data_IF_791767390792
#
_entry.id   IF_791767390792
#
_cell.length_a   1.000
_cell.length_b   1.000
_cell.length_c   1.000
_cell.angle_alpha   90.00
_cell.angle_beta   90.00
_cell.angle_gamma   90.00
#
_symmetry.space_group_name_H-M   'P 1'
#
loop_
_entity.id
_entity.type
_entity.pdbx_description
1 polymer ?
#
# COMPACT_ATOMS: atom_id res chain seq x y z
N UNK A 1 -35.64 -70.17 -35.81
CA UNK A 1 -34.24 -70.03 -35.70
C UNK A 1 -33.31 -69.28 -36.71
N UNK A 2 -32.36 -68.50 -35.84
CA UNK A 2 -31.95 -68.23 -35.23
C UNK A 2 -30.33 -68.24 -36.11
N UNK A 3 -29.61 -67.10 -35.66
CA UNK A 3 -27.89 -66.57 -36.21
C UNK A 3 -28.24 -66.09 -37.41
N UNK A 4 -27.28 -65.26 -37.99
CA UNK A 4 -26.12 -64.39 -36.80
C UNK A 4 -26.20 -63.43 -38.24
N UNK A 5 -25.58 -61.68 -37.59
CA UNK A 5 -25.36 -60.77 -36.57
C UNK A 5 -23.75 -60.62 -37.47
N UNK A 6 -23.56 -59.04 -37.63
CA UNK A 6 -22.44 -58.44 -37.91
C UNK A 6 -22.47 -57.24 -37.64
N UNK A 7 -22.47 -56.69 -36.57
CA UNK A 7 -22.23 -55.41 -36.03
C UNK A 7 -20.44 -55.28 -35.91
N UNK A 8 -20.52 -54.04 -36.49
CA UNK A 8 -19.04 -53.10 -36.47
C UNK A 8 -19.49 -52.36 -34.89
N UNK A 9 -18.28 -52.11 -34.08
CA UNK A 9 -18.17 -51.54 -33.46
C UNK A 9 -17.29 -49.98 -34.26
N UNK A 10 -18.03 -48.81 -33.74
CA UNK A 10 -17.29 -47.68 -34.00
C UNK A 10 -16.08 -46.76 -33.29
N UNK A 11 -14.62 -47.03 -33.15
CA UNK A 11 -14.04 -46.40 -32.63
C UNK A 11 -13.60 -44.62 -32.99
N UNK A 12 -14.92 -44.44 -31.50
CA UNK A 12 -14.93 -42.77 -31.35
C UNK A 12 -13.91 -42.28 -30.69
N UNK A 13 -12.32 -42.45 -31.66
CA UNK A 13 -11.09 -41.66 -31.37
C UNK A 13 -11.23 -40.04 -30.56
N UNK A 14 -11.62 -39.75 -29.69
CA UNK A 14 -12.11 -38.15 -28.90
C UNK A 14 -10.42 -37.70 -29.12
N UNK A 15 -9.98 -36.91 -29.63
CA UNK A 15 -8.54 -36.25 -30.14
C UNK A 15 -9.39 -35.40 -28.67
N UNK A 16 -8.54 -34.85 -27.18
CA UNK A 16 -8.86 -34.14 -26.38
C UNK A 16 -7.82 -33.16 -26.48
N UNK A 17 -8.17 -31.78 -27.60
CA UNK A 17 -7.40 -31.10 -27.34
C UNK A 17 -7.08 -29.80 -26.19
N UNK A 18 -5.98 -30.64 -25.42
CA UNK A 18 -5.61 -29.47 -23.91
C UNK A 18 -5.66 -28.17 -24.08
N UNK A 19 -5.73 -27.46 -24.64
CA UNK A 19 -5.14 -26.06 -24.94
C UNK A 19 -4.92 -25.52 -24.01
N UNK A 20 -3.65 -25.75 -22.85
CA UNK A 20 -3.51 -25.29 -22.00
C UNK A 20 -3.10 -24.06 -22.08
N UNK A 21 -3.94 -22.85 -21.89
CA UNK A 21 -3.58 -22.03 -21.74
C UNK A 21 -2.92 -21.21 -20.50
N UNK A 22 -0.73 -21.55 -21.03
CA UNK A 22 -0.46 -21.06 -19.98
C UNK A 22 -0.53 -18.70 -19.75
N UNK A 23 -1.31 -18.46 -18.64
CA UNK A 23 -1.65 -17.59 -18.09
C UNK A 23 0.18 -16.90 -18.23
N UNK A 24 0.18 -15.59 -19.07
CA UNK A 24 1.49 -14.86 -18.77
C UNK A 24 1.60 -14.52 -17.07
N UNK A 25 2.99 -14.80 -17.10
CA UNK A 25 3.13 -15.01 -15.32
C UNK A 25 3.04 -13.18 -15.11
N UNK A 26 2.40 -12.59 -14.62
CA UNK A 26 1.96 -11.44 -14.25
C UNK A 26 3.67 -11.26 -13.36
N UNK A 27 4.58 -10.00 -14.25
CA UNK A 27 5.99 -10.19 -13.71
C UNK A 27 5.77 -8.57 -13.27
N UNK A 28 5.60 -8.32 -11.75
CA UNK A 28 5.87 -6.81 -11.29
C UNK A 28 7.31 -5.86 -11.48
N UNK A 29 6.99 -5.19 -12.16
CA UNK A 29 8.60 -4.28 -12.21
C UNK A 29 8.79 -3.32 -11.41
N UNK A 30 9.77 -3.06 -11.67
CA UNK A 30 10.52 -2.09 -10.22
C UNK A 30 11.17 -0.95 -11.00
N UNK A 31 11.17 0.48 -10.85
CA UNK A 31 11.83 1.03 -10.78
C UNK A 31 11.72 2.13 -10.35
N UNK A 32 13.06 2.41 -9.60
CA UNK A 32 13.74 3.55 -8.58
C UNK A 32 14.23 4.64 -9.20
N UNK A 33 13.29 5.65 -8.94
CA UNK A 33 14.01 7.46 -9.30
C UNK A 33 14.46 8.00 -7.93
N UNK A 34 15.60 8.50 -8.46
CA UNK A 34 16.58 8.98 -7.39
C UNK A 34 16.46 10.21 -7.37
N UNK A 35 16.38 11.01 -6.30
CA UNK A 35 15.99 12.76 -5.98
C UNK A 35 14.85 12.82 -6.89
N UNK A 36 13.74 12.29 -6.50
CA UNK A 36 12.69 12.58 -7.80
C UNK A 36 12.09 13.51 -8.05
N UNK A 37 12.31 14.36 -9.44
CA UNK A 37 11.61 15.63 -9.83
C UNK A 37 9.93 15.38 -10.27
N UNK A 38 9.26 16.58 -9.72
CA UNK A 38 8.06 17.37 -10.29
C UNK A 38 8.21 18.47 -11.08
N UNK A 39 8.07 18.99 -12.27
CA UNK A 39 8.31 20.27 -12.58
C UNK A 39 9.68 20.95 -12.42
N UNK A 40 10.63 20.14 -12.65
CA UNK A 40 11.99 20.65 -12.68
C UNK A 40 13.00 20.57 -10.69
N UNK A 41 11.72 20.54 -9.83
CA UNK A 41 11.89 20.46 -8.09
C UNK A 41 11.65 19.31 -8.02
N UNK A 42 12.48 18.93 -6.72
CA UNK A 42 12.41 18.05 -5.85
C UNK A 42 11.35 17.93 -5.07
N UNK A 43 10.34 16.53 -5.36
CA UNK A 43 9.43 16.54 -4.20
C UNK A 43 9.15 16.29 -2.75
N UNK A 44 8.47 17.01 -2.29
CA UNK A 44 8.58 17.37 -0.81
C UNK A 44 7.19 17.27 -0.45
N UNK A 45 6.97 16.99 1.15
CA UNK A 45 5.62 17.44 1.72
C UNK A 45 5.80 18.65 2.23
N UNK A 46 4.38 19.64 2.73
CA UNK A 46 4.38 20.72 2.88
C UNK A 46 4.78 20.89 4.63
N UNK A 47 4.89 19.91 5.03
CA UNK A 47 5.35 20.18 6.70
C UNK A 47 6.47 19.00 6.80
N UNK A 48 7.41 19.28 7.51
CA UNK A 48 8.14 17.88 7.90
C UNK A 48 7.24 17.33 9.16
N UNK A 49 7.30 15.88 9.31
CA UNK A 49 7.17 14.98 9.95
C UNK A 49 5.19 14.47 10.17
N UNK A 50 4.45 15.73 9.54
CA UNK A 50 3.17 15.79 9.93
C UNK A 50 2.19 15.82 8.95
N UNK A 51 0.82 15.45 8.65
CA UNK A 51 -0.41 16.21 7.91
C UNK A 51 -1.18 16.71 8.78
N UNK A 52 -0.90 17.92 8.76
CA UNK A 52 -2.61 19.01 9.87
C UNK A 52 -3.25 18.93 8.47
N UNK A 53 -4.01 18.26 8.52
CA UNK A 53 -5.53 18.32 7.92
C UNK A 53 -5.89 18.02 6.35
N UNK A 54 -4.92 19.34 5.85
CA UNK A 54 -4.92 19.19 4.31
C UNK A 54 -4.08 18.88 3.61
N UNK A 55 -3.07 18.53 3.73
CA UNK A 55 -1.85 18.12 2.93
C UNK A 55 -1.24 16.51 2.59
N UNK A 56 -1.08 16.18 1.71
CA UNK A 56 -0.83 14.42 1.47
C UNK A 56 0.80 14.22 2.17
N UNK A 57 0.38 13.31 2.94
CA UNK A 57 1.64 12.45 2.90
C UNK A 57 3.02 12.12 1.97
N UNK A 58 3.90 11.83 2.58
CA UNK A 58 5.47 11.18 1.64
C UNK A 58 4.60 10.10 1.17
N UNK A 59 4.37 9.25 1.98
CA UNK A 59 3.38 7.90 0.72
C UNK A 59 2.82 8.06 -0.34
N UNK A 60 1.62 9.40 0.40
CA UNK A 60 0.82 9.87 -0.99
C UNK A 60 1.35 10.17 -1.73
N UNK A 61 2.35 11.13 -1.71
CA UNK A 61 3.40 11.97 -2.92
C UNK A 61 3.83 10.66 -3.46
N UNK A 62 4.54 9.50 -2.97
CA UNK A 62 5.08 9.30 -3.53
C UNK A 62 4.28 8.07 -4.87
N UNK A 63 3.17 7.55 -3.78
CA UNK A 63 1.86 7.15 -5.07
C UNK A 63 1.92 7.71 -5.96
N UNK A 64 1.23 8.77 -5.88
CA UNK A 64 1.17 9.87 -6.92
C UNK A 64 2.22 10.06 -7.76
N UNK A 65 3.17 10.30 -7.27
CA UNK A 65 4.15 10.56 -8.29
C UNK A 65 4.28 9.58 -9.26
N UNK A 66 4.62 7.56 -8.76
CA UNK A 66 3.94 6.67 -9.41
C UNK A 66 3.74 6.68 -10.67
N UNK A 67 1.94 7.23 -10.07
CA UNK A 67 0.95 7.42 -11.04
C UNK A 67 0.55 8.03 -12.20
N UNK A 68 1.78 9.28 -11.90
CA UNK A 68 2.20 10.46 -13.03
C UNK A 68 3.11 9.99 -13.69
N UNK A 69 3.83 8.97 -13.51
CA UNK A 69 5.22 8.53 -14.86
C UNK A 69 4.52 7.06 -14.87
N UNK A 70 3.02 6.80 -14.74
CA UNK A 70 2.73 5.67 -15.21
C UNK A 70 2.84 4.02 -15.03
N UNK A 71 3.20 4.32 -13.06
CA UNK A 71 3.49 2.73 -12.57
C UNK A 71 2.23 2.71 -12.10
N UNK A 72 1.49 2.22 -11.76
CA UNK A 72 0.55 1.37 -11.10
C UNK A 72 0.79 1.83 -9.87
N UNK A 73 1.91 1.92 -9.20
CA UNK A 73 1.90 2.22 -7.39
C UNK A 73 3.42 2.81 -7.21
N UNK A 74 3.49 3.26 -5.84
CA UNK A 74 4.67 3.45 -5.12
C UNK A 74 5.01 1.85 -4.45
N UNK A 75 5.80 1.24 -4.30
CA UNK A 75 6.10 -0.07 -3.23
C UNK A 75 7.19 0.61 -2.07
N UNK A 76 7.73 1.38 -2.25
CA UNK A 76 8.67 2.47 -1.44
C UNK A 76 9.26 3.69 -1.46
N UNK A 77 9.90 4.35 -0.88
CA UNK A 77 10.64 5.67 -0.82
C UNK A 77 11.03 5.66 0.10
N UNK A 78 12.27 7.05 0.37
CA UNK A 78 13.11 7.13 1.59
C UNK A 78 12.98 8.45 1.54
N UNK A 79 13.02 9.45 2.55
CA UNK A 79 12.80 10.92 2.89
C UNK A 79 14.21 11.06 3.60
N UNK A 80 14.03 13.00 3.41
CA UNK A 80 15.59 13.42 4.15
C UNK A 80 14.73 14.94 4.90
N UNK A 81 15.03 15.66 6.17
CA UNK A 81 14.56 16.99 6.12
C UNK A 81 15.45 17.52 5.45
N UNK A 82 15.28 18.53 4.88
CA UNK A 82 16.42 19.71 3.46
C UNK A 82 15.65 20.92 4.04
N UNK A 83 16.24 21.92 3.71
CA UNK A 83 15.44 23.49 3.24
C UNK A 83 16.11 23.62 1.74
N UNK A 84 15.14 23.26 1.06
CA UNK A 84 15.13 23.58 -0.26
C UNK A 84 13.82 24.14 -0.68
N UNK A 85 14.07 24.56 -2.10
CA UNK A 85 12.37 24.47 -3.03
C UNK A 85 12.18 23.52 -3.44
N UNK A 86 10.44 23.14 -3.72
CA UNK A 86 10.39 22.08 -3.59
C UNK A 86 9.18 21.65 -4.53
N UNK A 87 8.39 20.65 -4.52
CA UNK A 87 7.27 20.37 -5.39
C UNK A 87 6.47 19.43 -4.42
N UNK A 88 4.99 19.79 -4.12
CA UNK A 88 4.23 19.54 -3.39
C UNK A 88 2.51 19.33 -3.59
N UNK A 89 1.74 18.49 -3.14
CA UNK A 89 0.33 18.31 -3.72
C UNK A 89 -0.04 19.02 -2.67
N UNK A 90 -1.25 19.60 -3.81
CA UNK A 90 -2.38 20.67 -3.02
C UNK A 90 -3.74 19.68 -2.19
N UNK A 91 -3.32 19.29 -1.56
CA UNK A 91 -4.67 18.19 -1.15
C UNK A 91 -4.21 17.13 -0.53
N UNK A 92 -4.65 16.22 0.06
CA UNK A 92 -4.85 14.99 0.82
C UNK A 92 -4.93 13.78 0.11
N UNK A 93 -4.50 12.38 0.71
CA UNK A 93 -4.16 11.27 0.20
C UNK A 93 -3.77 11.41 -1.62
N UNK A 94 -2.42 12.46 -2.02
CA UNK A 94 -2.02 12.35 -3.21
C UNK A 94 -2.99 12.91 -4.19
N UNK A 95 -4.10 13.41 -3.92
CA UNK A 95 -5.60 14.08 -4.75
C UNK A 95 -5.14 15.26 -5.04
N UNK A 96 -4.90 16.42 -5.96
CA UNK A 96 -5.28 17.59 -5.84
C UNK A 96 -3.85 17.78 -6.96
N UNK A 97 -3.77 19.45 -7.29
CA UNK A 97 -2.84 19.25 -8.22
C UNK A 97 -1.22 19.58 -7.74
N UNK A 98 -0.22 19.68 -8.20
CA UNK A 98 1.33 19.62 -7.86
C UNK A 98 1.28 21.20 -8.23
N UNK A 99 2.17 21.62 -7.10
CA UNK A 99 2.59 22.72 -6.64
C UNK A 99 3.55 23.20 -6.21
N UNK A 100 4.34 24.16 -6.40
CA UNK A 100 5.84 25.03 -5.87
C UNK A 100 5.68 25.84 -4.43
N UNK A 101 6.69 25.56 -3.91
CA UNK A 101 6.99 26.97 -3.18
C UNK A 101 8.26 27.06 -2.43
N UNK A 102 8.66 27.92 -1.91
CA UNK A 102 10.23 28.58 -1.95
C UNK A 102 10.60 27.74 -0.73
N UNK A 103 12.31 27.95 -0.38
CA UNK A 103 13.23 27.38 0.14
C UNK A 103 12.13 27.55 2.00
N UNK A 104 11.77 25.92 2.49
CA UNK A 104 11.57 25.87 3.56
C UNK A 104 11.87 24.14 4.33
N UNK A 105 12.53 23.59 5.85
CA UNK A 105 12.53 23.27 6.12
C UNK A 105 11.32 21.79 6.05
N UNK A 106 11.25 20.43 5.09
CA UNK A 106 10.68 19.85 4.80
C UNK A 106 11.00 18.36 4.37
N UNK A 107 10.22 17.37 4.69
CA UNK A 107 10.50 15.60 4.02
C UNK A 107 10.71 15.90 2.48
N UNK A 108 11.68 16.14 2.25
CA UNK A 108 11.99 15.54 0.88
C UNK A 108 12.02 14.49 0.55
N UNK A 109 11.09 13.56 -0.78
CA UNK A 109 11.67 12.27 -0.77
C UNK A 109 12.94 12.15 -1.49
N UNK A 110 13.94 11.48 -1.15
CA UNK A 110 14.84 10.87 -2.05
C UNK A 110 15.15 9.84 -3.00
N UNK A 111 14.33 9.26 -2.55
CA UNK A 111 14.06 7.78 -3.50
C UNK A 111 12.65 7.40 -3.75
N UNK A 112 12.16 7.31 -4.55
CA UNK A 112 10.67 6.52 -4.61
C UNK A 112 11.24 5.43 -5.98
N UNK A 113 10.98 3.88 -5.14
CA UNK A 113 10.65 2.81 -5.86
C UNK A 113 8.85 2.59 -6.81
N UNK A 114 8.98 2.87 -7.47
CA UNK A 114 7.17 2.48 -8.49
C UNK A 114 7.53 1.17 -8.68
N UNK A 115 6.43 0.71 -8.88
CA UNK A 115 6.02 -0.92 -9.42
C UNK A 115 5.04 -0.39 -10.76
N UNK A 116 5.21 -1.37 -11.63
CA UNK A 116 4.26 -1.44 -12.68
C UNK A 116 4.08 -3.04 -12.87
N UNK A 117 2.95 -3.35 -12.27
CA UNK A 117 2.48 -4.55 -12.51
C UNK A 117 1.44 -4.66 -13.56
N UNK A 118 1.60 -5.77 -14.49
CA UNK A 118 1.08 -5.80 -15.55
C UNK A 118 -0.40 -6.86 -15.53
N UNK A 119 -1.17 -6.65 -14.24
CA UNK A 119 -2.53 -7.60 -13.17
C UNK A 119 -2.96 -6.44 -13.58
N UNK A 120 -4.15 -7.31 -14.51
CA UNK A 120 -5.22 -6.16 -14.98
C UNK A 120 -6.11 -4.75 -14.20
N UNK A 121 -6.06 -5.12 -12.95
CA UNK A 121 -7.08 -4.19 -12.16
C UNK A 121 -6.44 -4.32 -10.71
N UNK A 122 -6.57 -3.27 -10.34
CA UNK A 122 -6.33 -3.68 -8.25
C UNK A 122 -7.10 -4.20 -8.13
N UNK A 123 -6.56 -4.84 -7.16
CA UNK A 123 -7.82 -6.27 -6.26
C UNK A 123 -7.47 -5.84 -5.16
N UNK A 124 -8.80 -5.44 -4.24
CA UNK A 124 -9.14 -5.72 -2.66
C UNK A 124 -8.75 -6.60 -2.11
N UNK A 125 -7.72 -6.97 -0.90
CA UNK A 125 -7.63 -7.76 -0.03
C UNK A 125 -7.98 -7.67 1.32
N UNK A 126 -9.47 -8.15 2.03
CA UNK A 126 -9.96 -7.24 3.25
C UNK A 126 -9.15 -8.24 4.49
N UNK A 127 -8.42 -7.87 5.24
CA UNK A 127 -8.04 -8.15 6.85
C UNK A 127 -9.43 -7.80 7.81
N UNK A 128 -9.33 -9.13 8.30
CA UNK A 128 -10.68 -8.85 9.39
C UNK A 128 -10.00 -8.70 10.88
N UNK A 129 -10.25 -8.34 11.99
CA UNK A 129 -9.31 -8.13 13.23
C UNK A 129 -7.91 -8.16 12.95
N UNK A 130 -7.04 -7.31 11.74
CA UNK A 130 -5.87 -8.16 11.47
C UNK A 130 -4.74 -7.74 12.41
N UNK A 131 -3.79 -8.75 12.39
CA UNK A 131 -2.81 -9.29 13.42
C UNK A 131 -1.28 -9.30 12.77
N UNK A 132 -0.32 -8.54 13.39
CA UNK A 132 0.74 -8.71 13.60
C UNK A 132 1.50 -9.44 14.84
N UNK A 133 2.20 -10.61 14.93
CA UNK A 133 2.92 -11.29 16.06
C UNK A 133 1.58 -12.15 16.72
N UNK A 134 0.80 -12.46 16.30
CA UNK A 134 -0.23 -13.26 17.00
C UNK A 134 -1.27 -12.27 17.42
N UNK A 135 -1.04 -10.85 17.73
CA UNK A 135 -2.09 -9.93 18.63
C UNK A 135 -2.51 -8.71 17.20
N UNK A 136 -3.45 -8.47 17.93
CA UNK A 136 -4.53 -7.41 17.27
C UNK A 136 -3.59 -5.70 16.92
N UNK A 137 -3.29 -5.43 15.67
CA UNK A 137 -2.92 -4.11 15.50
C UNK A 137 -3.84 -2.83 16.30
N UNK A 138 -3.02 -2.08 16.60
CA UNK A 138 -3.78 -0.55 17.13
C UNK A 138 -2.64 0.57 17.03
N UNK A 139 -3.25 1.21 17.55
CA UNK A 139 -2.16 2.71 17.87
C UNK A 139 -1.89 2.52 19.63
N UNK A 140 -0.92 3.42 19.99
CA UNK A 140 -0.37 3.60 21.53
C UNK A 140 -1.36 4.02 22.47
N UNK A 141 -2.17 5.24 21.97
CA UNK A 141 -3.70 5.92 22.37
C UNK A 141 -5.21 5.83 21.46
N UNK A 142 -5.63 5.60 22.57
CA UNK A 142 -7.46 5.49 22.53
C UNK A 142 -7.72 6.74 21.40
N UNK A 143 -7.42 8.22 21.38
CA UNK A 143 -7.38 9.21 20.43
C UNK A 143 -6.50 8.95 19.72
N UNK A 144 -6.56 10.07 18.51
CA UNK A 144 -5.47 9.93 17.15
C UNK A 144 -4.21 10.21 18.32
N UNK A 145 -2.90 9.63 17.75
CA UNK A 145 -1.70 9.96 18.58
C UNK A 145 -0.99 11.29 18.56
N UNK A 146 -0.47 11.58 19.44
CA UNK A 146 0.36 13.12 19.55
C UNK A 146 1.63 12.95 19.33
N UNK A 147 2.11 13.52 18.04
CA UNK A 147 3.67 13.81 17.81
C UNK A 147 3.64 12.39 17.54
N UNK A 148 4.60 11.84 18.27
CA UNK A 148 5.42 10.68 18.44
C UNK A 148 5.45 9.22 17.90
N UNK A 149 4.00 8.90 17.57
CA UNK A 149 3.81 7.54 17.21
C UNK A 149 2.34 7.48 15.92
N UNK A 150 2.69 6.35 15.13
CA UNK A 150 2.12 6.17 13.78
C UNK A 150 0.34 6.45 14.19
N UNK A 151 -0.04 7.64 12.96
CA UNK A 151 -1.74 7.01 13.22
C UNK A 151 -2.55 5.65 12.74
N UNK A 152 -3.64 5.75 12.83
CA UNK A 152 -4.12 4.39 12.02
C UNK A 152 -4.28 3.71 10.98
N UNK A 153 -4.35 5.27 10.09
CA UNK A 153 -3.91 4.80 9.09
C UNK A 153 -2.72 4.58 7.90
N UNK A 154 -1.35 5.62 9.10
CA UNK A 154 0.01 4.32 8.74
C UNK A 154 0.14 3.40 9.09
N UNK A 155 -0.69 2.96 10.16
CA UNK A 155 -0.51 1.26 10.60
C UNK A 155 -1.42 0.53 9.80
N UNK A 156 -2.42 0.90 9.06
CA UNK A 156 -2.86 0.11 8.52
C UNK A 156 -1.97 -0.27 7.15
N UNK A 157 -1.57 1.22 6.61
CA UNK A 157 -0.60 1.49 5.34
C UNK A 157 0.81 0.22 5.48
N UNK A 158 0.99 0.53 6.82
CA UNK A 158 2.39 -0.68 7.19
C UNK A 158 2.05 -2.12 7.06
N UNK A 159 0.76 -2.69 7.69
CA UNK A 159 0.69 -3.25 7.54
C UNK A 159 0.14 -4.03 6.31
N UNK A 160 -0.54 -3.14 5.56
CA UNK A 160 -0.31 -3.67 3.88
C UNK A 160 0.72 -4.08 3.52
N UNK A 161 1.86 -3.09 3.77
CA UNK A 161 2.81 -3.22 2.83
C UNK A 161 4.07 -4.36 3.52
N UNK A 162 3.98 -4.54 4.43
CA UNK A 162 4.56 -5.83 5.67
C UNK A 162 4.21 -7.00 4.90
N UNK A 163 2.88 -7.23 4.48
CA UNK A 163 2.08 -8.11 3.65
C UNK A 163 2.70 -8.72 1.77
N UNK A 164 3.17 -7.64 1.53
CA UNK A 164 3.66 -7.32 -0.05
C UNK A 164 2.50 -6.50 -0.66
N UNK A 165 1.76 -5.81 -0.16
CA UNK A 165 0.55 -5.30 -0.51
C UNK A 165 1.03 -3.48 -0.85
N UNK A 166 0.37 -3.15 -1.59
CA UNK A 166 0.83 -1.67 -2.57
C UNK A 166 0.78 -0.18 -1.40
N UNK A 167 -0.83 -0.74 -1.13
CA UNK A 167 -1.53 0.30 0.17
C UNK A 167 -2.47 -0.18 0.86
N UNK A 168 -2.64 0.62 1.73
CA UNK A 168 -4.01 0.76 2.39
C UNK A 168 -5.07 1.61 1.52
N UNK A 169 -6.33 0.73 1.06
CA UNK A 169 -7.65 1.41 0.41
C UNK A 169 -8.46 1.69 1.05
N UNK A 170 -8.82 1.31 2.81
CA UNK A 170 -9.87 1.82 3.60
C UNK A 170 -9.43 0.99 4.64
N UNK A 171 -10.05 1.33 5.75
CA UNK A 171 -9.42 0.83 7.18
C UNK A 171 -10.88 1.24 7.90
N UNK A 172 -10.94 0.73 9.15
CA UNK A 172 -12.02 1.03 10.27
C UNK A 172 -11.50 0.67 11.69
N UNK A 173 -11.98 0.93 12.79
CA UNK A 173 -11.25 1.46 13.62
C UNK A 173 -12.30 1.42 15.23
N UNK A 174 -12.15 0.66 15.99
CA UNK A 174 -12.82 0.92 17.26
C UNK A 174 -11.80 0.90 18.43
N UNK A 175 -12.39 1.73 19.80
CA UNK A 175 -11.63 1.79 21.30
C UNK A 175 -11.63 0.75 22.14
N UNK A 176 -11.13 -0.47 22.08
CA UNK A 176 -11.07 -1.25 23.13
C UNK A 176 -10.17 -1.40 24.08
N UNK A 177 -10.49 -2.54 25.17
CA UNK A 177 -9.35 -2.75 25.83
C UNK A 177 -8.66 -4.24 26.03
N UNK A 178 -7.39 -4.66 25.03
CA UNK A 178 -6.80 -6.00 24.72
C UNK A 178 -5.21 -5.65 24.65
N UNK A 179 -4.55 -6.60 24.85
CA UNK A 179 -3.32 -6.60 24.66
C UNK A 179 -3.21 -6.69 22.82
N UNK A 180 -2.20 -5.92 22.66
CA UNK A 180 -2.67 -5.35 20.85
C UNK A 180 -0.79 -5.07 20.76
N UNK A 181 -0.47 -5.17 19.06
CA UNK A 181 0.50 -4.54 18.44
C UNK A 181 1.04 -3.56 17.73
N UNK A 182 1.89 -2.01 17.73
CA UNK A 182 2.01 -0.81 17.96
C UNK A 182 3.04 -0.47 16.69
N UNK A 183 3.18 0.02 16.45
CA UNK A 183 4.45 0.91 15.70
C UNK A 183 5.02 1.87 16.70
N UNK A 184 6.34 0.74 16.99
CA UNK A 184 7.14 1.86 18.02
C UNK A 184 8.22 2.70 16.71
N UNK A 185 7.40 3.95 16.81
CA UNK A 185 7.46 5.20 15.87
C UNK A 185 6.76 6.05 14.92
N UNK A 186 6.78 7.02 14.25
CA UNK A 186 5.49 7.59 13.36
C UNK A 186 5.97 7.06 11.97
N UNK A 187 4.49 7.71 11.10
CA UNK A 187 4.40 7.42 9.92
C UNK A 187 4.36 6.14 9.21
N UNK A 188 3.99 5.11 9.87
CA UNK A 188 4.32 4.04 9.83
C UNK A 188 5.51 2.96 9.65
N UNK A 189 6.82 4.39 9.89
CA UNK A 189 8.29 4.14 10.30
C UNK A 189 8.51 3.01 11.82
N UNK A 190 9.37 2.27 12.28
CA UNK A 190 9.40 1.60 12.97
C UNK A 190 8.97 0.12 13.44
N UNK A 191 9.72 -0.23 14.33
CA UNK A 191 9.67 -1.67 15.09
C UNK A 191 8.02 -1.98 15.18
N UNK A 192 7.23 -3.56 15.04
CA UNK A 192 6.37 -3.68 15.34
C UNK A 192 6.40 -3.94 16.98
N UNK A 193 6.13 -3.76 18.36
CA UNK A 193 6.19 -4.14 19.34
C UNK A 193 4.81 -4.36 19.84
N UNK A 194 4.98 -5.34 20.87
CA UNK A 194 3.36 -5.49 21.49
C UNK A 194 3.34 -4.87 23.06
N UNK A 195 2.29 -4.73 23.62
CA UNK A 195 1.96 -4.28 24.82
C UNK A 195 0.92 -4.87 25.74
N UNK A 196 0.74 -4.36 26.90
CA UNK A 196 -0.45 -5.03 27.76
C UNK A 196 -1.82 -4.76 27.86
N UNK A 197 -2.93 -5.09 28.16
CA UNK A 197 -4.11 -4.52 27.92
C UNK A 197 -4.32 -3.17 28.11
N UNK A 198 -4.39 -2.61 27.32
CA UNK A 198 -5.12 -1.00 27.49
C UNK A 198 -6.01 -0.76 26.60
N UNK A 199 -6.74 0.04 26.87
CA UNK A 199 -7.84 1.19 26.15
C UNK A 199 -6.84 2.08 25.22
N UNK A 200 -6.92 1.14 23.58
CA UNK A 200 -6.49 2.52 22.55
C UNK A 200 -7.21 2.42 21.41
N UNK A 201 -7.15 2.59 20.13
CA UNK A 201 -7.43 2.51 18.78
C UNK A 201 -7.31 1.23 18.36
N UNK A 202 -7.91 0.12 17.95
CA UNK A 202 -7.95 -0.87 17.44
C UNK A 202 -8.32 -1.09 15.88
N UNK A 203 -7.63 -1.54 14.98
CA UNK A 203 -7.55 -1.71 13.59
C UNK A 203 -8.50 -2.67 13.42
N UNK A 204 -10.06 -2.71 13.37
CA UNK A 204 -11.10 -3.61 12.62
C UNK A 204 -11.00 -4.27 11.80
N UNK A 205 -10.99 -3.55 10.70
CA UNK A 205 -10.84 -3.64 9.20
C UNK A 205 -9.38 -3.19 8.40
N UNK A 206 -8.88 -3.91 7.65
CA UNK A 206 -7.94 -3.08 6.69
C UNK A 206 -8.21 -3.68 5.32
N UNK A 207 -8.86 -3.11 4.59
CA UNK A 207 -8.84 -3.39 2.83
C UNK A 207 -7.09 -2.77 2.38
N UNK A 208 -6.50 -3.85 1.54
CA UNK A 208 -5.38 -3.71 0.95
C UNK A 208 -5.50 -3.84 -0.39
N UNK A 209 -4.55 -2.73 -0.83
CA UNK A 209 -4.37 -2.42 -2.41
C UNK A 209 -3.58 -3.50 -3.03
N UNK A 210 -4.04 -4.51 -3.63
CA UNK A 210 -3.01 -5.52 -4.22
C UNK A 210 -3.02 -5.16 -5.95
N UNK A 211 -2.08 -5.92 -6.44
CA UNK A 211 -2.15 -6.64 -7.94
C UNK A 211 -1.88 -7.97 -7.98
#
# INVERSE_FOLDING_TARGET
MSRRNSGLPSLFVSLLFVVGFASPASADTYQTYVVPTVNGFQIGTVLPSQPTGNFSSAADTARRFCQDQGHTGAQGFTTAIRSASYTYIVGTNGVGPWNTTGNSNVTMLESITCVTSTSPSPADVTYTTPKVNGYQIGTIQPNYPSGNFSTPVDTARRFCQDLGHVNVRSFTTAIRGSAYTYIVGTNGVGNWNTTGNANVTLLETVTCITW
#
